data_IF_566479117857
#
_entry.id   IF_566479117857
#
_cell.length_a   1.000
_cell.length_b   1.000
_cell.length_c   1.000
_cell.angle_alpha   90.00
_cell.angle_beta   90.00
_cell.angle_gamma   90.00
#
_symmetry.space_group_name_H-M   'P 1'
#
loop_
_entity.id
_entity.type
_entity.pdbx_description
1 polymer ?
#
# COMPACT_ATOMS: atom_id res chain seq x y z
N UNK A 1 9.64 -1.10 -21.20
CA UNK A 1 8.13 -1.01 -22.09
C UNK A 1 7.42 -2.53 -22.05
N UNK A 2 6.69 -2.26 -21.08
CA UNK A 2 5.65 -3.52 -21.12
C UNK A 2 4.62 -3.70 -22.21
N UNK A 3 4.31 -5.07 -22.30
CA UNK A 3 3.63 -5.13 -23.33
C UNK A 3 1.96 -4.77 -22.92
N UNK A 4 1.75 -3.87 -23.53
CA UNK A 4 0.15 -3.20 -23.35
C UNK A 4 -0.70 -4.79 -23.77
N UNK A 5 -0.96 -5.44 -22.80
CA UNK A 5 -1.94 -6.17 -23.72
C UNK A 5 -3.23 -5.48 -24.17
N UNK A 6 -3.86 -5.93 -25.46
CA UNK A 6 -4.91 -5.56 -25.68
C UNK A 6 -5.91 -6.53 -24.58
N UNK A 7 -7.23 -5.47 -24.12
CA UNK A 7 -8.26 -6.57 -23.04
C UNK A 7 -8.98 -7.84 -23.61
N UNK A 8 -8.65 -7.64 -25.07
CA UNK A 8 -8.89 -9.40 -25.87
C UNK A 8 -7.72 -10.20 -25.80
N UNK A 9 -6.87 -9.63 -26.15
CA UNK A 9 -5.58 -11.01 -25.85
C UNK A 9 -5.20 -10.93 -24.14
N UNK A 10 -5.63 -9.93 -23.37
CA UNK A 10 -5.70 -10.87 -21.84
C UNK A 10 -6.68 -11.54 -21.66
N UNK A 11 -8.12 -11.78 -22.28
CA UNK A 11 -8.90 -12.72 -22.10
C UNK A 11 -8.67 -14.13 -23.41
N UNK A 12 -8.20 -14.18 -23.95
CA UNK A 12 -7.74 -15.08 -24.70
C UNK A 12 -6.37 -16.20 -23.79
N UNK A 13 -5.88 -15.71 -22.46
CA UNK A 13 -4.99 -16.60 -22.27
C UNK A 13 -5.39 -16.94 -21.21
N UNK A 14 -5.35 -18.19 -20.77
CA UNK A 14 -5.57 -19.19 -19.47
C UNK A 14 -4.47 -18.47 -18.29
N UNK A 15 -5.24 -18.47 -16.98
CA UNK A 15 -4.34 -18.19 -16.11
C UNK A 15 -4.89 -18.94 -14.68
N UNK A 16 -3.81 -19.68 -14.06
CA UNK A 16 -3.85 -19.89 -12.84
C UNK A 16 -4.73 -19.15 -11.96
N UNK A 17 -4.09 -18.04 -12.01
CA UNK A 17 -4.57 -17.12 -10.58
C UNK A 17 -4.64 -15.74 -11.54
N UNK A 18 -6.09 -15.37 -10.89
CA UNK A 18 -6.23 -13.81 -11.47
C UNK A 18 -6.20 -12.80 -9.80
N UNK A 19 -5.19 -11.94 -10.44
CA UNK A 19 -5.28 -11.03 -9.34
C UNK A 19 -5.99 -9.81 -9.89
N UNK A 20 -7.07 -9.62 -8.79
CA UNK A 20 -7.61 -8.20 -9.21
C UNK A 20 -6.86 -7.09 -7.98
N UNK A 21 -6.44 -5.92 -8.48
CA UNK A 21 -6.21 -4.45 -8.05
C UNK A 21 -4.30 -5.06 -8.00
N UNK A 22 -3.85 -4.33 -8.87
CA UNK A 22 -2.03 -4.02 -8.98
C UNK A 22 -1.64 -3.00 -7.33
N UNK A 23 -1.93 -2.92 -6.26
CA UNK A 23 -1.64 -2.49 -5.20
C UNK A 23 -0.29 -2.83 -4.86
N UNK A 24 -0.06 -2.56 -3.32
CA UNK A 24 0.77 -2.98 -2.28
C UNK A 24 0.79 -4.51 -2.48
N UNK A 25 0.07 -5.35 -1.54
CA UNK A 25 -0.42 -6.62 -1.64
C UNK A 25 -0.31 -7.32 -2.52
N UNK A 26 -1.03 -6.75 -3.85
CA UNK A 26 -1.81 -7.51 -5.22
C UNK A 26 -0.46 -7.50 -6.04
N UNK A 27 0.61 -6.53 -5.96
CA UNK A 27 2.04 -6.67 -7.00
C UNK A 27 2.44 -8.11 -6.30
N UNK A 28 2.70 -7.86 -4.76
CA UNK A 28 3.91 -8.83 -4.30
C UNK A 28 3.27 -10.49 -3.98
N UNK A 29 1.60 -10.46 -3.76
CA UNK A 29 1.29 -11.93 -4.23
C UNK A 29 1.48 -12.33 -5.66
N UNK A 30 0.92 -11.53 -6.63
CA UNK A 30 1.27 -12.02 -8.42
C UNK A 30 2.70 -12.01 -8.56
N UNK A 31 3.53 -11.30 -8.09
CA UNK A 31 5.09 -12.09 -8.40
C UNK A 31 6.06 -13.14 -7.66
N UNK A 32 5.40 -13.20 -6.68
CA UNK A 32 5.52 -14.68 -5.83
C UNK A 32 5.11 -15.54 -6.28
N UNK A 33 3.70 -15.50 -7.18
CA UNK A 33 3.13 -17.04 -7.55
C UNK A 33 3.91 -17.18 -9.11
N UNK A 34 4.38 -16.21 -9.43
CA UNK A 34 5.15 -15.79 -11.09
C UNK A 34 6.21 -16.87 -10.38
N UNK A 35 7.21 -16.54 -9.24
CA UNK A 35 8.24 -17.19 -9.15
C UNK A 35 7.87 -18.75 -9.48
N UNK A 36 7.12 -19.82 -9.53
CA UNK A 36 7.14 -20.90 -10.32
C UNK A 36 7.03 -20.50 -11.44
N UNK A 37 7.59 -21.02 -12.30
CA UNK A 37 7.31 -21.05 -14.11
C UNK A 37 6.27 -21.73 -14.59
N UNK A 38 5.60 -22.73 -13.70
CA UNK A 38 4.79 -23.34 -14.13
C UNK A 38 3.09 -22.84 -13.80
N UNK A 39 2.98 -21.36 -13.08
CA UNK A 39 2.63 -20.66 -12.56
C UNK A 39 2.18 -19.77 -13.50
N UNK A 40 0.72 -19.51 -14.46
CA UNK A 40 0.40 -18.54 -15.14
C UNK A 40 -0.69 -17.38 -14.25
N UNK A 41 0.20 -16.17 -14.20
CA UNK A 41 -0.77 -15.24 -13.69
C UNK A 41 -1.32 -14.60 -14.37
N UNK A 42 -2.35 -13.44 -14.14
CA UNK A 42 -2.87 -12.33 -14.55
C UNK A 42 -3.11 -11.55 -13.38
N UNK A 43 -3.14 -10.13 -13.60
CA UNK A 43 -3.00 -9.30 -12.72
C UNK A 43 -3.82 -7.85 -13.58
N UNK A 44 -5.15 -7.29 -12.95
CA UNK A 44 -6.33 -6.46 -13.68
C UNK A 44 -5.66 -5.03 -12.34
N UNK A 45 -5.75 -4.01 -12.91
CA UNK A 45 -5.38 -2.98 -12.44
C UNK A 45 -6.24 -1.78 -13.16
N UNK A 46 -7.17 -0.55 -12.48
CA UNK A 46 -7.67 0.14 -12.61
C UNK A 46 -7.34 1.57 -13.19
N UNK A 47 -5.88 1.63 -12.57
CA UNK A 47 -4.93 2.37 -13.27
C UNK A 47 -4.26 2.29 -13.74
N UNK A 48 -3.34 3.32 -14.61
CA UNK A 48 -2.41 2.83 -15.14
C UNK A 48 -0.98 2.65 -14.73
N UNK A 49 0.30 2.63 -15.35
CA UNK A 49 1.69 2.89 -15.01
C UNK A 49 2.25 3.79 -14.86
N UNK A 50 2.71 3.90 -14.19
CA UNK A 50 3.03 5.36 -13.49
C UNK A 50 5.02 5.75 -13.21
N UNK A 51 5.50 4.22 -13.20
CA UNK A 51 6.91 4.30 -12.12
C UNK A 51 8.00 5.27 -12.61
N UNK A 52 7.98 5.54 -13.85
CA UNK A 52 8.45 6.31 -14.82
C UNK A 52 8.20 7.69 -14.01
N UNK A 53 7.07 8.51 -13.65
CA UNK A 53 6.51 9.60 -13.10
C UNK A 53 6.78 10.09 -11.92
N UNK A 54 7.78 11.67 -12.30
CA UNK A 54 8.58 12.00 -11.36
C UNK A 54 7.66 12.43 -10.25
N UNK A 55 6.25 12.77 -10.26
CA UNK A 55 5.27 12.83 -9.29
C UNK A 55 5.25 11.98 -8.30
N UNK A 56 5.10 10.59 -8.75
CA UNK A 56 5.22 9.52 -7.90
C UNK A 56 6.89 9.26 -7.78
N UNK A 57 7.59 9.12 -8.50
CA UNK A 57 9.31 8.57 -7.91
C UNK A 57 9.96 9.76 -6.69
N UNK A 58 9.83 10.71 -7.68
CA UNK A 58 10.29 11.88 -6.18
C UNK A 58 9.31 11.42 -4.85
N UNK A 59 10.32 11.55 -3.75
CA UNK A 59 9.48 11.26 -2.55
C UNK A 59 8.83 12.74 -2.00
N UNK A 60 9.25 13.67 -2.55
CA UNK A 60 8.41 15.02 -2.50
C UNK A 60 7.15 15.63 -3.74
N UNK A 61 7.17 14.81 -4.85
CA UNK A 61 6.18 14.76 -6.21
C UNK A 61 5.12 15.46 -5.42
N UNK A 62 4.84 16.11 -6.29
CA UNK A 62 3.43 16.80 -6.09
C UNK A 62 2.00 16.51 -7.43
N UNK A 63 0.99 16.67 -6.91
CA UNK A 63 -0.17 16.69 -8.18
C UNK A 63 -0.89 15.60 -8.57
N UNK A 64 -0.51 14.50 -7.72
CA UNK A 64 -1.27 12.88 -7.97
C UNK A 64 -2.27 12.78 -6.69
N UNK A 65 -1.90 13.43 -5.79
CA UNK A 65 -3.22 13.73 -4.59
C UNK A 65 -4.45 14.00 -5.58
N UNK A 66 -5.52 13.86 -5.15
CA UNK A 66 -6.82 14.29 -5.37
C UNK A 66 -6.77 14.71 -7.06
N UNK A 67 -6.12 13.87 -7.58
CA UNK A 67 -6.10 13.62 -9.43
C UNK A 67 -6.64 12.09 -9.55
N UNK A 68 -7.83 12.19 -11.06
CA UNK A 68 -8.14 11.16 -11.30
C UNK A 68 -7.60 10.31 -11.84
N UNK A 69 -6.11 10.67 -11.99
CA UNK A 69 -5.07 9.79 -12.93
C UNK A 69 -4.45 9.06 -11.99
N UNK A 70 -4.39 9.29 -10.76
CA UNK A 70 -3.80 8.88 -9.71
C UNK A 70 -4.04 8.24 -8.61
N UNK A 71 -5.50 8.87 -8.13
CA UNK A 71 -6.22 8.57 -7.42
C UNK A 71 -7.68 7.89 -7.34
N UNK A 72 -8.21 7.51 -6.66
CA UNK A 72 -9.83 7.44 -6.65
C UNK A 72 -10.64 8.41 -6.37
N UNK A 73 -9.72 9.75 -5.78
CA UNK A 73 -10.91 10.56 -5.04
C UNK A 73 -12.19 10.41 -4.42
N UNK A 74 -11.87 9.45 -3.46
CA UNK A 74 -12.97 9.23 -2.49
C UNK A 74 -13.40 9.96 -1.55
N UNK A 75 -14.64 10.35 -0.89
CA UNK A 75 -15.14 11.02 0.27
C UNK A 75 -15.77 10.06 0.73
N UNK A 76 -15.83 10.26 2.44
CA UNK A 76 -16.42 9.57 3.54
C UNK A 76 -18.23 10.38 2.85
N UNK A 77 -19.09 9.52 3.14
CA UNK A 77 -20.50 10.30 3.56
C UNK A 77 -19.75 11.48 4.94
N UNK A 78 -21.20 12.70 4.89
CA UNK A 78 -20.91 12.73 6.21
C UNK A 78 -20.60 12.62 7.58
N UNK A 79 -19.68 13.41 8.32
CA UNK A 79 -19.27 12.69 9.31
C UNK A 79 -19.81 13.11 10.56
N UNK A 80 -20.71 13.08 11.84
CA UNK A 80 -21.60 13.72 12.52
C UNK A 80 -20.44 14.52 13.77
N UNK A 81 -19.36 12.87 13.63
CA UNK A 81 -17.80 13.42 14.79
C UNK A 81 -17.44 14.11 14.11
N UNK A 82 -17.24 14.81 12.94
CA UNK A 82 -16.55 15.77 12.13
C UNK A 82 -16.95 16.81 11.58
N UNK A 83 -18.16 17.37 12.73
CA UNK A 83 -19.10 18.61 12.22
C UNK A 83 -19.49 18.25 10.80
N UNK A 84 -20.40 17.05 10.88
CA UNK A 84 -21.12 16.63 8.86
C UNK A 84 -19.96 17.13 7.79
N UNK A 85 -18.78 17.34 7.90
CA UNK A 85 -17.86 17.24 7.06
C UNK A 85 -17.91 16.09 6.07
N UNK A 86 -17.46 15.92 4.78
CA UNK A 86 -17.25 15.05 3.88
C UNK A 86 -15.82 14.74 3.75
N UNK A 87 -15.28 13.87 4.60
CA UNK A 87 -13.71 14.18 4.51
C UNK A 87 -13.48 12.84 3.41
N UNK A 88 -11.94 13.74 2.80
CA UNK A 88 -11.25 12.97 1.46
C UNK A 88 -10.68 12.04 2.05
N UNK A 89 -10.73 10.47 1.12
CA UNK A 89 -9.65 9.59 1.38
C UNK A 89 -9.19 9.19 0.04
N UNK A 90 -7.96 9.35 0.48
CA UNK A 90 -7.61 9.06 -1.09
C UNK A 90 -6.95 7.87 -0.99
N UNK A 91 -6.72 7.03 -2.30
CA UNK A 91 -6.00 5.84 -2.65
C UNK A 91 -5.74 5.72 -4.00
N UNK A 92 -4.53 5.42 -3.75
CA UNK A 92 -3.90 4.99 -5.22
C UNK A 92 -4.77 4.13 -6.21
N UNK A 93 -4.85 4.52 -7.64
CA UNK A 93 -5.03 3.98 -8.58
C UNK A 93 -4.31 3.87 -9.58
N UNK A 94 -3.61 3.20 -9.76
CA UNK A 94 -1.73 3.08 -10.55
C UNK A 94 -1.74 1.78 -9.98
N UNK A 95 -0.22 0.93 -11.15
CA UNK A 95 0.82 0.27 -10.58
C UNK A 95 1.16 0.92 -9.03
N UNK A 96 0.91 -0.16 -8.00
CA UNK A 96 1.66 0.19 -6.78
C UNK A 96 0.52 0.79 -6.32
N UNK A 97 -0.29 0.62 -6.48
CA UNK A 97 -1.42 1.65 -5.70
C UNK A 97 -1.17 2.96 -4.77
N UNK A 98 -1.48 2.62 -3.54
CA UNK A 98 -1.37 3.77 -2.38
C UNK A 98 -0.05 3.36 -1.70
N UNK A 99 0.82 2.78 -2.13
CA UNK A 99 2.29 2.64 -2.06
C UNK A 99 3.26 3.38 -2.49
N UNK A 100 2.63 4.29 -4.13
CA UNK A 100 3.10 5.24 -4.87
C UNK A 100 2.29 6.30 -4.51
N UNK A 101 1.34 6.55 -3.64
CA UNK A 101 1.16 8.03 -3.42
C UNK A 101 1.18 8.01 -1.68
N UNK A 102 1.72 7.57 -1.06
CA UNK A 102 2.40 7.26 0.56
C UNK A 102 3.24 8.39 1.01
N UNK A 103 2.92 8.50 2.47
CA UNK A 103 4.07 9.97 2.63
C UNK A 103 5.65 8.77 3.14
N UNK A 104 5.99 7.79 2.54
CA UNK A 104 6.61 6.84 2.54
C UNK A 104 7.43 5.95 3.88
N UNK A 105 6.78 6.48 5.47
CA UNK A 105 6.66 5.98 6.12
C UNK A 105 6.98 4.30 6.47
N UNK A 106 8.00 4.03 6.87
CA UNK A 106 8.14 2.44 7.34
C UNK A 106 7.72 2.35 8.40
N UNK A 107 7.36 1.91 9.47
CA UNK A 107 6.85 1.15 10.59
C UNK A 107 6.54 0.24 10.29
N UNK A 108 6.18 -0.56 11.79
CA UNK A 108 5.86 -1.70 12.33
C UNK A 108 4.56 -1.40 13.60
N UNK A 109 3.59 -2.18 13.46
CA UNK A 109 2.82 -2.15 14.31
C UNK A 109 3.52 -2.52 15.89
N UNK A 110 2.74 -2.45 17.44
CA UNK A 110 3.26 -2.92 18.09
C UNK A 110 3.14 -4.45 18.19
N UNK A 111 3.67 -5.47 19.09
CA UNK A 111 3.41 -6.64 18.93
C UNK A 111 2.50 -7.09 19.17
N UNK A 112 2.59 -6.71 20.34
CA UNK A 112 0.81 -6.75 20.60
C UNK A 112 -0.97 -6.68 19.90
N UNK A 113 -0.61 -6.14 19.09
CA UNK A 113 -1.44 -5.34 17.73
C UNK A 113 -1.26 -6.93 16.62
N UNK A 114 -0.27 -7.69 16.72
CA UNK A 114 -0.23 -8.79 15.64
C UNK A 114 -0.52 -9.41 16.65
N UNK A 115 -0.43 -10.00 17.82
CA UNK A 115 -0.41 -11.15 18.56
C UNK A 115 -2.47 -10.85 18.82
N UNK A 116 -2.56 -9.72 19.26
CA UNK A 116 -4.46 -9.64 19.11
C UNK A 116 -4.75 -10.24 17.90
N UNK A 117 -4.52 -10.43 16.52
CA UNK A 117 -5.06 -11.09 15.24
C UNK A 117 -4.60 -12.82 16.03
N UNK A 118 -4.16 -13.04 15.73
CA UNK A 118 -3.74 -14.46 16.35
C UNK A 118 -4.87 -14.59 17.55
N UNK A 119 -4.65 -14.46 18.55
CA UNK A 119 -5.69 -14.46 19.41
C UNK A 119 -7.18 -14.30 19.19
N UNK A 120 -7.65 -13.25 18.54
CA UNK A 120 -9.04 -12.75 17.84
C UNK A 120 -9.46 -13.54 17.21
N UNK A 121 -8.98 -13.97 16.03
CA UNK A 121 -8.91 -14.44 14.55
C UNK A 121 -8.62 -15.58 14.38
N UNK A 122 -7.97 -16.57 15.41
CA UNK A 122 -7.49 -18.14 15.61
C UNK A 122 -6.74 -18.44 14.60
N UNK A 123 -6.16 -17.62 13.60
CA UNK A 123 -4.58 -17.88 12.69
C UNK A 123 -3.57 -18.85 13.06
N UNK A 124 -3.45 -19.54 14.61
CA UNK A 124 -2.76 -19.69 14.90
C UNK A 124 -1.43 -18.56 15.25
N UNK A 125 -0.12 -19.28 15.28
CA UNK A 125 0.93 -18.41 16.04
C UNK A 125 1.43 -17.80 14.76
N UNK A 126 1.24 -17.87 13.72
CA UNK A 126 1.70 -17.46 12.33
C UNK A 126 1.53 -15.97 11.90
N UNK A 127 0.35 -15.16 12.37
CA UNK A 127 -0.21 -14.33 12.42
C UNK A 127 0.07 -13.12 14.07
N UNK A 128 0.88 -13.88 14.64
CA UNK A 128 1.79 -12.96 15.88
C UNK A 128 2.55 -12.12 15.09
N UNK A 129 3.79 -11.57 16.03
CA UNK A 129 4.71 -10.60 15.87
C UNK A 129 5.59 -12.05 15.16
N UNK A 130 6.00 -12.55 16.31
CA UNK A 130 6.88 -13.56 15.82
C UNK A 130 6.72 -13.99 14.51
N UNK A 131 5.53 -14.71 14.27
CA UNK A 131 4.98 -15.54 12.81
C UNK A 131 5.07 -14.67 11.81
N UNK A 132 4.68 -13.11 11.96
CA UNK A 132 4.86 -12.59 10.98
C UNK A 132 6.73 -11.98 10.57
N UNK A 133 7.59 -11.87 11.39
CA UNK A 133 8.73 -11.32 11.18
C UNK A 133 9.87 -11.70 10.10
N UNK A 134 9.30 -13.08 9.98
CA UNK A 134 10.47 -13.55 8.68
C UNK A 134 9.76 -12.91 7.35
N UNK A 135 8.58 -12.49 7.21
CA UNK A 135 7.75 -11.54 6.19
C UNK A 135 8.27 -10.27 6.09
N UNK A 136 8.30 -9.75 7.09
CA UNK A 136 8.47 -8.32 7.23
C UNK A 136 10.02 -8.18 6.74
N UNK A 137 11.34 -9.20 7.51
CA UNK A 137 12.47 -9.41 7.26
C UNK A 137 12.71 -10.23 5.23
N UNK A 138 11.59 -10.45 5.08
CA UNK A 138 12.05 -10.87 3.33
C UNK A 138 11.21 -9.79 2.51
N UNK A 139 10.60 -9.12 2.72
CA UNK A 139 9.63 -7.54 2.28
C UNK A 139 10.75 -6.63 2.02
N UNK A 140 12.18 -6.44 3.53
CA UNK A 140 12.73 -5.15 3.14
C UNK A 140 14.11 -5.54 2.87
N UNK A 141 14.81 -4.10 1.92
CA UNK A 141 16.27 -4.36 2.33
C UNK A 141 16.71 -2.82 3.10
N UNK A 142 17.20 -3.37 4.11
CA UNK A 142 17.12 -2.25 4.94
C UNK A 142 18.71 -1.79 5.57
N UNK A 143 18.95 -0.25 5.34
CA UNK A 143 19.98 0.13 5.30
C UNK A 143 20.36 0.88 6.74
N UNK A 144 21.59 0.81 7.61
CA UNK A 144 22.12 2.08 9.20
C UNK A 144 21.35 2.96 8.98
N UNK A 145 20.71 3.74 9.71
CA UNK A 145 20.47 4.80 9.84
C UNK A 145 22.10 5.67 9.93
N UNK A 146 21.61 6.97 9.74
CA UNK A 146 23.40 7.72 9.93
C UNK A 146 22.99 8.72 10.62
N UNK A 147 23.77 9.28 11.24
CA UNK A 147 24.22 10.71 12.49
C UNK A 147 23.11 11.51 12.44
N UNK A 148 22.51 11.75 11.92
CA UNK A 148 21.43 12.98 11.57
C UNK A 148 20.10 12.78 12.75
N UNK A 149 19.36 11.96 12.97
CA UNK A 149 18.42 12.19 13.43
C UNK A 149 18.31 12.33 14.68
N UNK A 150 19.28 12.07 15.58
CA UNK A 150 19.38 12.20 17.21
C UNK A 150 20.68 12.96 17.26
N UNK A 151 21.38 14.07 16.92
CA UNK A 151 22.06 15.20 17.00
C UNK A 151 22.87 14.75 18.58
N UNK A 152 24.17 14.35 18.60
CA UNK A 152 24.36 14.29 19.65
C UNK A 152 24.20 13.12 20.50
N UNK A 153 23.16 12.58 20.33
CA UNK A 153 22.72 10.88 20.38
C UNK A 153 23.73 9.76 19.73
N UNK A 154 24.47 9.10 20.79
CA UNK A 154 24.74 7.53 20.30
C UNK A 154 23.38 6.54 19.99
N UNK A 155 23.59 5.42 18.89
CA UNK A 155 22.54 5.09 18.76
C UNK A 155 23.08 3.82 19.59
N UNK A 156 22.14 3.63 20.46
CA UNK A 156 22.53 2.40 21.96
C UNK A 156 22.27 1.08 21.53
N UNK A 157 20.78 1.24 20.33
CA UNK A 157 19.80 -0.40 20.24
C UNK A 157 20.39 -0.70 19.09
N UNK A 158 20.25 -2.30 19.63
CA UNK A 158 20.68 -3.11 18.32
C UNK A 158 19.84 -3.03 16.92
N UNK A 159 19.68 -3.20 16.38
CA UNK A 159 18.91 -3.27 15.06
C UNK A 159 18.72 -4.31 14.40
N UNK A 160 19.79 -5.23 14.21
CA UNK A 160 20.00 -6.47 12.99
C UNK A 160 19.03 -7.02 13.28
N UNK A 161 18.39 -7.54 14.46
CA UNK A 161 17.69 -9.06 14.54
C UNK A 161 16.32 -8.47 13.63
N UNK A 162 15.85 -7.72 13.83
CA UNK A 162 14.56 -6.96 13.45
C UNK A 162 14.67 -6.85 11.94
N UNK A 163 15.77 -6.22 11.17
CA UNK A 163 15.41 -6.24 9.88
C UNK A 163 15.84 -6.97 8.73
N UNK A 164 15.32 -6.99 7.61
CA UNK A 164 15.89 -7.48 6.42
C UNK A 164 17.04 -6.87 5.96
N UNK A 165 17.38 -7.53 4.83
CA UNK A 165 18.48 -7.36 3.73
C UNK A 165 18.81 -7.51 2.55
N UNK A 166 17.55 -8.20 2.25
CA UNK A 166 17.74 -9.22 0.69
C UNK A 166 16.71 -8.72 0.21
N UNK A 167 15.02 -8.02 0.61
CA UNK A 167 13.62 -7.69 0.08
C UNK A 167 14.04 -6.76 -0.51
N UNK A 168 13.00 -6.76 -1.62
CA UNK A 168 13.28 -5.36 -2.77
C UNK A 168 12.73 -4.13 -2.79
N UNK A 169 11.98 -4.17 -1.07
CA UNK A 169 11.65 -2.71 -0.76
C UNK A 169 12.89 -2.13 -0.41
N UNK A 170 13.37 -1.21 -0.67
CA UNK A 170 14.51 -0.02 -0.46
C UNK A 170 14.00 0.13 0.81
N UNK A 171 14.98 0.56 2.00
CA UNK A 171 14.71 1.35 3.07
C UNK A 171 15.73 2.53 3.28
N UNK A 172 15.74 3.53 3.68
CA UNK A 172 16.77 4.65 4.23
C UNK A 172 16.26 5.43 5.50
N UNK A 173 17.27 6.11 6.13
CA UNK A 173 16.40 7.11 6.84
C UNK A 173 16.86 8.52 6.18
N UNK A 174 16.28 9.16 6.26
CA UNK A 174 16.65 10.58 5.78
C UNK A 174 17.81 11.22 6.53
N UNK A 175 18.38 12.04 5.72
CA UNK A 175 19.56 12.74 5.37
C UNK A 175 20.02 14.05 5.41
N UNK A 176 18.62 14.61 6.06
CA UNK A 176 18.48 16.07 5.90
C UNK A 176 17.80 15.89 6.91
N UNK A 177 18.29 17.36 7.92
CA UNK A 177 17.53 17.57 9.22
C UNK A 177 16.90 19.05 9.03
N UNK A 178 15.82 19.71 9.54
CA UNK A 178 15.78 20.98 9.56
C UNK A 178 16.14 21.55 11.08
N UNK A 179 15.91 23.20 11.14
CA UNK A 179 16.37 23.66 12.28
C UNK A 179 15.13 23.94 13.46
N UNK A 180 14.27 22.56 13.25
CA UNK A 180 13.42 22.45 14.32
C UNK A 180 13.09 20.73 14.98
N UNK A 181 14.13 19.63 14.43
CA UNK A 181 14.15 18.49 14.49
C UNK A 181 15.17 18.23 16.18
N UNK A 182 16.15 18.88 15.95
CA UNK A 182 16.83 18.84 17.05
C UNK A 182 16.25 19.54 18.30
N UNK A 183 15.71 20.77 18.38
CA UNK A 183 14.80 21.66 19.81
C UNK A 183 13.16 20.38 19.57
N UNK A 184 13.11 19.83 18.69
CA UNK A 184 11.87 18.94 19.24
C UNK A 184 12.44 17.55 19.74
N UNK A 185 13.37 16.77 19.31
CA UNK A 185 14.06 15.70 19.96
C UNK A 185 13.83 16.40 21.64
N UNK A 186 14.69 17.26 22.19
CA UNK A 186 15.22 18.08 22.90
C UNK A 186 13.87 17.95 23.92
N UNK A 187 12.88 18.61 23.62
CA UNK A 187 11.69 19.24 23.85
C UNK A 187 10.97 17.52 24.57
N UNK A 188 10.89 16.45 23.76
CA UNK A 188 10.38 15.55 24.17
C UNK A 188 11.25 14.41 25.23
N UNK A 189 12.39 14.93 25.15
CA UNK A 189 12.92 14.29 26.12
C UNK A 189 13.24 15.27 27.47
N UNK A 190 12.84 16.70 27.48
CA UNK A 190 12.81 17.15 28.83
C UNK A 190 11.45 16.95 29.28
N UNK A 191 10.19 15.70 28.32
CA UNK A 191 8.93 15.44 29.15
C UNK A 191 9.38 14.01 29.93
N UNK A 192 10.40 13.50 29.41
CA UNK A 192 10.59 12.35 30.33
C UNK A 192 10.35 11.34 29.56
N UNK A 193 9.82 11.18 28.00
CA UNK A 193 9.99 10.44 26.48
C UNK A 193 11.37 10.19 26.18
N UNK A 194 10.87 8.49 26.20
CA UNK A 194 12.53 8.13 25.83
C UNK A 194 12.32 8.11 24.22
N UNK A 195 13.24 8.04 23.54
CA UNK A 195 13.83 7.82 22.51
C UNK A 195 14.13 6.15 22.08
N UNK A 196 13.31 6.17 20.88
CA UNK A 196 13.29 4.89 20.18
C UNK A 196 14.11 4.41 18.81
N UNK A 197 15.35 3.83 19.32
CA UNK A 197 16.08 3.71 18.06
C UNK A 197 15.66 2.39 17.25
N UNK A 198 14.89 1.91 17.64
CA UNK A 198 14.70 0.14 16.99
C UNK A 198 12.74 0.32 17.25
N UNK A 199 11.80 1.15 16.67
CA UNK A 199 10.51 0.95 17.01
C UNK A 199 9.65 -0.26 15.86
N UNK A 200 10.67 -0.91 15.09
CA UNK A 200 10.12 -1.85 14.53
C UNK A 200 10.59 -3.40 14.97
N UNK A 201 11.29 -3.43 16.35
CA UNK A 201 11.89 -5.05 17.21
C UNK A 201 10.55 -5.42 17.57
N UNK A 202 9.02 -5.01 17.29
CA UNK A 202 8.38 -5.02 18.56
C UNK A 202 7.54 -4.17 19.42
N UNK A 203 8.51 -3.04 19.94
CA UNK A 203 7.97 -2.14 20.93
C UNK A 203 8.53 -1.05 20.09
N UNK A 204 7.37 -0.45 19.52
CA UNK A 204 7.08 1.11 19.48
C UNK A 204 7.04 2.01 19.83
N UNK A 205 7.34 2.08 21.40
CA UNK A 205 7.15 3.27 22.84
C UNK A 205 7.75 4.00 22.19
N UNK A 206 7.40 5.03 22.83
CA UNK A 206 8.50 6.31 22.85
C UNK A 206 8.60 7.48 21.72
N UNK A 207 9.72 8.02 21.44
CA UNK A 207 10.22 8.85 20.02
C UNK A 207 10.94 8.23 18.66
N UNK A 208 10.21 7.70 17.60
CA UNK A 208 10.88 6.99 17.33
C UNK A 208 11.62 7.41 15.66
N UNK A 209 12.61 7.05 15.86
CA UNK A 209 13.63 6.38 14.78
C UNK A 209 13.10 6.22 13.94
N UNK A 210 12.65 6.57 12.19
CA UNK A 210 11.56 5.78 11.56
C UNK A 210 12.48 6.02 9.84
N UNK A 211 12.41 4.86 9.83
CA UNK A 211 13.06 4.50 8.42
C UNK A 211 11.71 5.40 7.17
N UNK A 212 12.59 5.31 5.70
CA UNK A 212 11.54 5.55 4.47
C UNK A 212 11.56 4.29 3.45
N UNK A 213 10.87 4.60 2.96
CA UNK A 213 10.76 3.49 1.60
C UNK A 213 11.37 4.20 0.27
N UNK A 214 12.88 4.85 0.69
CA UNK A 214 13.33 5.74 -0.59
C UNK A 214 14.50 4.79 -0.78
N UNK A 215 15.26 4.80 -2.54
CA UNK A 215 15.87 4.07 -2.40
C UNK A 215 17.17 4.98 -1.78
N UNK A 216 18.37 4.37 -0.83
CA UNK A 216 19.24 5.45 -0.30
C UNK A 216 20.79 5.32 -1.60
N UNK A 217 20.46 4.94 -2.71
CA UNK A 217 21.86 5.10 -3.70
C UNK A 217 20.87 6.27 -4.78
N UNK A 218 19.76 6.17 -4.96
CA UNK A 218 19.07 6.78 -6.39
C UNK A 218 18.30 8.42 -6.01
N UNK A 219 17.68 8.10 -4.41
CA UNK A 219 17.03 9.33 -4.03
C UNK A 219 15.17 9.07 -4.18
N UNK A 220 14.87 8.44 -4.69
CA UNK A 220 13.94 8.05 -5.28
C UNK A 220 12.68 6.91 -4.19
N UNK A 221 11.46 7.49 -4.46
CA UNK A 221 10.85 6.15 -3.77
C UNK A 221 10.68 4.75 -4.04
N UNK A 222 10.67 4.00 -3.21
CA UNK A 222 11.10 2.43 -3.24
C UNK A 222 10.03 1.73 -2.64
N UNK A 223 8.68 1.11 -3.60
CA UNK A 223 7.60 0.99 -3.90
C UNK A 223 7.00 -0.17 -4.62
N UNK A 224 6.00 -0.51 -4.39
CA UNK A 224 5.68 -2.09 -5.35
C UNK A 224 5.80 -1.83 -6.55
N UNK A 225 5.12 -0.94 -7.44
CA UNK A 225 5.37 -0.55 -8.57
C UNK A 225 7.18 -0.23 -9.13
N UNK A 226 7.71 0.27 -8.90
CA UNK A 226 9.07 0.21 -8.68
C UNK A 226 10.03 -1.05 -8.51
N UNK A 227 9.72 -1.66 -7.43
CA UNK A 227 10.67 -3.04 -6.62
C UNK A 227 9.33 -4.39 -7.70
N UNK A 228 8.85 -4.21 -7.62
CA UNK A 228 7.95 -5.81 -7.52
C UNK A 228 7.19 -5.31 -9.05
N UNK A 229 6.75 -4.41 -9.85
CA UNK A 229 6.34 -4.65 -11.00
C UNK A 229 7.36 -4.25 -12.08
N UNK A 230 8.08 -3.87 -12.21
CA UNK A 230 9.05 -3.06 -12.63
C UNK A 230 10.12 -4.14 -13.58
N UNK A 231 10.59 -5.14 -12.61
CA UNK A 231 11.61 -5.99 -12.64
C UNK A 231 11.26 -7.30 -13.47
N UNK A 232 9.59 -7.43 -13.02
CA UNK A 232 8.93 -8.55 -13.52
C UNK A 232 8.15 -8.31 -14.84
N UNK A 233 8.42 -7.26 -15.00
CA UNK A 233 7.26 -6.37 -16.49
C UNK A 233 7.06 -7.16 -17.48
N UNK A 234 8.13 -8.13 -17.86
CA UNK A 234 8.69 -9.24 -18.92
C UNK A 234 8.54 -10.49 -18.73
N UNK A 235 7.98 -10.87 -17.56
CA UNK A 235 7.86 -11.75 -17.64
C UNK A 235 7.16 -12.89 -18.12
N UNK A 236 7.41 -14.07 -18.69
CA UNK A 236 6.74 -14.92 -19.49
C UNK A 236 5.24 -15.18 -19.52
N UNK A 237 5.38 -15.56 -18.07
CA UNK A 237 4.42 -16.06 -16.95
C UNK A 237 3.27 -15.34 -15.95
N UNK A 238 3.61 -13.99 -15.93
CA UNK A 238 3.07 -12.43 -15.19
C UNK A 238 2.58 -12.03 -16.30
N UNK A 239 1.48 -11.74 -16.63
CA UNK A 239 0.71 -10.73 -17.30
C UNK A 239 0.03 -9.72 -16.68
N UNK A 240 0.43 -8.09 -16.87
CA UNK A 240 -0.64 -7.34 -16.09
C UNK A 240 -1.43 -6.45 -17.28
N UNK A 241 -2.02 -6.49 -17.08
CA UNK A 241 -3.42 -5.01 -17.35
C UNK A 241 -3.73 -4.05 -16.88
N UNK A 242 -3.14 -3.05 -17.09
CA UNK A 242 -3.54 -1.71 -16.77
C UNK A 242 -5.01 -1.08 -17.44
N UNK A 243 -5.39 0.47 -16.58
CA UNK A 243 -6.93 0.94 -17.47
C UNK A 243 -7.91 0.15 -17.25
N UNK A 244 -7.75 -1.26 -16.88
CA UNK A 244 -9.11 -2.38 -16.43
C UNK A 244 -9.67 -2.31 -15.15
N UNK A 245 -10.57 -2.40 -14.74
CA UNK A 245 -11.44 -2.14 -13.30
C UNK A 245 -12.43 -3.23 -13.22
N UNK A 246 -11.92 -4.22 -12.75
CA UNK A 246 -12.64 -5.36 -12.15
C UNK A 246 -14.21 -4.79 -11.66
N UNK A 247 -15.48 -5.58 -12.07
CA UNK A 247 -16.88 -5.50 -11.61
C UNK A 247 -17.19 -6.41 -11.17
N UNK A 248 -17.14 -7.70 -11.15
CA UNK A 248 -17.77 -8.97 -10.69
C UNK A 248 -16.94 -10.07 -10.78
N UNK A 249 -16.87 -10.84 -9.79
CA UNK A 249 -16.49 -11.78 -9.61
C UNK A 249 -17.50 -12.82 -10.33
N UNK A 250 -16.99 -13.71 -11.09
CA UNK A 250 -17.94 -14.58 -11.62
C UNK A 250 -17.46 -16.40 -10.98
N UNK A 251 -18.66 -16.65 -10.23
CA UNK A 251 -18.80 -18.22 -9.85
C UNK A 251 -19.55 -18.84 -10.36
N UNK A 252 -18.42 -20.14 -10.60
CA UNK A 252 -18.69 -21.72 -11.48
C UNK A 252 -19.70 -22.41 -10.67
N UNK A 253 -20.10 -23.85 -10.81
CA UNK A 253 -20.56 -24.49 -10.42
C UNK A 253 -19.78 -25.30 -9.84
N UNK A 254 -20.25 -26.05 -8.46
CA UNK A 254 -18.91 -27.04 -7.53
C UNK A 254 -19.17 -28.60 -7.61
N UNK A 255 -19.14 -29.37 -7.39
CA UNK A 255 -20.12 -30.60 -6.92
C UNK A 255 -20.14 -30.67 -5.45
N UNK A 256 -21.77 -30.44 -5.19
CA UNK A 256 -22.23 -30.08 -3.91
C UNK A 256 -22.29 -28.60 -3.86
N UNK A 257 -22.77 -28.28 -2.72
CA UNK A 257 -23.12 -27.13 -2.28
C UNK A 257 -22.09 -25.66 -2.35
N UNK A 258 -20.76 -26.15 -2.98
CA UNK A 258 -20.06 -25.12 -2.52
C UNK A 258 -19.66 -24.16 -3.73
N UNK A 259 -19.76 -22.93 -3.41
CA UNK A 259 -19.54 -21.81 -4.79
C UNK A 259 -18.10 -21.16 -4.24
N UNK A 260 -17.78 -21.46 -6.50
CA UNK A 260 -16.49 -21.60 -6.30
C UNK A 260 -15.92 -20.11 -7.23
N UNK A 261 -15.22 -19.53 -6.84
CA UNK A 261 -14.74 -18.18 -8.07
C UNK A 261 -14.33 -18.96 -9.25
N UNK A 262 -14.90 -18.27 -10.38
CA UNK A 262 -14.21 -19.23 -11.86
C UNK A 262 -13.35 -18.39 -12.83
N UNK A 263 -13.53 -16.83 -12.44
CA UNK A 263 -13.40 -15.64 -12.95
C UNK A 263 -13.34 -14.78 -12.73
N UNK A 264 -13.21 -13.41 -13.77
CA UNK A 264 -13.67 -12.15 -13.18
C UNK A 264 -14.06 -11.05 -14.31
N UNK A 265 -15.42 -10.50 -14.09
CA UNK A 265 -15.15 -9.56 -15.38
C UNK A 265 -14.79 -8.18 -14.85
N UNK A 266 -14.25 -7.33 -15.95
CA UNK A 266 -13.55 -5.97 -15.77
C UNK A 266 -14.15 -4.99 -16.87
N UNK A 267 -14.22 -3.71 -16.90
CA UNK A 267 -14.35 -2.87 -17.83
C UNK A 267 -13.38 -2.41 -17.86
N UNK A 268 -13.02 -2.19 -19.28
CA UNK A 268 -11.69 -0.96 -19.72
C UNK A 268 -12.45 -0.62 -21.05
N UNK A 269 -12.17 0.68 -20.93
CA UNK A 269 -12.97 1.72 -21.61
C UNK A 269 -14.26 1.79 -21.83
N UNK A 270 -14.86 1.31 -20.78
CA UNK A 270 -16.36 1.32 -21.14
C UNK A 270 -17.11 0.03 -21.31
N UNK A 271 -16.44 -0.94 -22.26
CA UNK A 271 -16.30 -2.02 -22.25
C UNK A 271 -15.90 -3.84 -21.71
N UNK A 272 -17.06 -4.36 -21.44
CA UNK A 272 -17.00 -5.23 -20.53
C UNK A 272 -16.55 -6.22 -21.47
N UNK A 273 -15.76 -7.11 -20.67
CA UNK A 273 -14.66 -8.62 -21.02
C UNK A 273 -14.98 -9.43 -19.73
N UNK A 274 -14.11 -10.77 -19.79
CA UNK A 274 -14.02 -11.69 -18.67
C UNK A 274 -12.86 -12.40 -18.91
N UNK A 275 -13.01 -12.91 -17.59
CA UNK A 275 -11.31 -13.97 -17.80
C UNK A 275 -11.58 -15.14 -16.68
N UNK A 276 -11.03 -16.30 -17.02
CA UNK A 276 -11.04 -17.02 -16.70
C UNK A 276 -10.26 -17.36 -15.49
N UNK A 277 -10.06 -17.84 -14.09
CA UNK A 277 -8.90 -18.19 -13.23
C UNK A 277 -8.82 -19.75 -13.34
N UNK A 278 -8.03 -20.80 -13.87
CA UNK A 278 -8.01 -22.34 -13.35
C UNK A 278 -7.87 -22.36 -12.15
N UNK A 279 -7.59 -21.86 -10.87
CA UNK A 279 -7.42 -22.16 -9.39
C UNK A 279 -7.82 -21.29 -8.83
N UNK A 280 -7.36 -20.13 -8.65
CA UNK A 280 -8.09 -19.07 -7.37
C UNK A 280 -8.35 -17.57 -7.98
N UNK A 281 -8.70 -16.83 -7.94
CA UNK A 281 -9.12 -14.93 -7.86
C UNK A 281 -8.90 -14.81 -6.54
N UNK A 282 -7.89 -13.56 -6.69
CA UNK A 282 -7.48 -13.19 -5.67
C UNK A 282 -7.35 -11.75 -5.27
N UNK A 283 -8.21 -11.38 -4.53
CA UNK A 283 -9.07 -10.07 -4.06
C UNK A 283 -7.97 -9.37 -3.45
N UNK A 284 -7.07 -7.71 -4.43
CA UNK A 284 -6.42 -7.35 -3.73
C UNK A 284 -6.49 -5.92 -3.82
N UNK A 285 -8.02 -5.49 -4.10
CA UNK A 285 -8.20 -3.96 -4.72
C UNK A 285 -8.20 -2.88 -3.20
N UNK A 286 -7.45 -3.32 -2.17
CA UNK A 286 -7.38 -2.70 -1.09
C UNK A 286 -9.13 -2.95 -0.46
N UNK A 287 -8.72 -2.36 1.18
CA UNK A 287 -9.55 -1.89 1.92
C UNK A 287 -11.71 -1.75 2.28
N UNK A 288 -11.50 -0.42 0.78
CA UNK A 288 -12.42 0.11 0.44
C UNK A 288 -13.08 -0.79 -0.72
N UNK A 289 -12.48 -1.17 -2.15
CA UNK A 289 -12.90 -1.82 -3.08
C UNK A 289 -13.12 -2.91 -3.21
N UNK A 290 -11.96 -3.72 -2.27
CA UNK A 290 -12.22 -5.26 -2.15
C UNK A 290 -14.07 -5.46 -1.86
N UNK A 291 -14.30 -4.73 -0.42
CA UNK A 291 -15.69 -5.46 -0.20
C UNK A 291 -16.59 -4.69 -0.73
N UNK A 292 -16.81 -3.61 -1.82
CA UNK A 292 -17.42 -3.07 -2.60
C UNK A 292 -17.71 -4.21 -4.07
N UNK A 293 -16.49 -4.73 -4.19
CA UNK A 293 -16.49 -5.90 -5.45
C UNK A 293 -16.69 -6.79 -5.16
N UNK A 294 -16.89 -7.59 -3.84
CA UNK A 294 -17.74 -8.62 -3.25
C UNK A 294 -19.34 -8.39 -3.40
N UNK A 295 -19.73 -7.42 -3.05
CA UNK A 295 -21.41 -6.91 -2.72
C UNK A 295 -21.97 -7.01 -4.37
N UNK A 296 -21.32 -5.99 -5.08
CA UNK A 296 -21.05 -6.05 -6.52
C UNK A 296 -21.44 -7.61 -7.39
N UNK A 297 -20.73 -8.43 -6.63
CA UNK A 297 -20.68 -10.14 -7.28
C UNK A 297 -21.92 -11.08 -6.38
N UNK A 298 -22.29 -10.39 -5.59
CA UNK A 298 -23.23 -10.69 -4.71
C UNK A 298 -22.83 -11.82 -3.68
N UNK A 299 -21.77 -11.01 -2.61
CA UNK A 299 -21.70 -11.75 -1.51
C UNK A 299 -21.35 -10.64 -0.48
N UNK A 300 -22.35 -10.90 0.33
CA UNK A 300 -22.56 -9.52 1.23
C UNK A 300 -23.87 -9.59 2.06
N UNK A 301 -24.58 -9.00 2.55
CA UNK A 301 -25.97 -8.41 3.16
C UNK A 301 -27.17 -9.04 2.11
N UNK A 302 -27.59 -10.22 2.39
CA UNK A 302 -28.55 -10.67 1.46
C UNK A 302 -29.86 -9.99 1.12
N UNK A 303 -30.35 -8.78 2.34
CA UNK A 303 -31.14 -7.82 2.09
C UNK A 303 -31.28 -6.65 1.79
N UNK A 304 -29.58 -6.34 1.78
CA UNK A 304 -29.14 -5.09 1.14
C UNK A 304 -29.02 -4.84 -0.30
N UNK A 305 -27.87 -6.73 -0.81
CA UNK A 305 -28.04 -6.53 -2.00
C UNK A 305 -28.85 -6.51 -2.80
N UNK A 306 -30.41 -7.84 -2.13
CA UNK A 306 -31.51 -7.69 -2.92
C UNK A 306 -31.91 -6.40 -2.85
N UNK A 307 -31.72 -5.57 -2.48
CA UNK A 307 -32.35 -4.01 -2.42
C UNK A 307 -31.69 -3.00 -3.45
N UNK A 308 -30.92 -3.81 -4.12
CA UNK A 308 -29.80 -3.00 -4.86
C UNK A 308 -29.96 -3.47 -6.40
N UNK A 309 -31.11 -4.57 -6.39
CA UNK A 309 -31.37 -5.29 -7.44
C UNK A 309 -29.49 -6.41 -8.18
N UNK A 310 -29.02 -6.74 -6.60
CA UNK A 310 -28.16 -7.53 -7.09
C UNK A 310 -28.35 -9.09 -6.25
N UNK A 311 -28.64 -9.96 -7.46
CA UNK A 311 -29.08 -11.66 -6.57
C UNK A 311 -27.36 -12.00 -5.56
N UNK A 312 -28.13 -12.29 -4.19
CA UNK A 312 -27.44 -13.01 -3.13
C UNK A 312 -26.58 -13.87 -3.52
N UNK A 313 -25.35 -14.75 -3.54
CA UNK A 313 -24.66 -15.60 -3.70
C UNK A 313 -24.19 -15.77 -2.60
N UNK A 314 -23.56 -15.38 -1.81
CA UNK A 314 -23.26 -15.44 0.19
C UNK A 314 -23.91 -14.40 0.81
N UNK A 315 -24.58 -15.06 1.65
CA UNK A 315 -25.33 -13.84 2.49
C UNK A 315 -24.05 -14.41 3.46
N UNK A 316 -23.40 -12.59 3.44
CA UNK A 316 -21.97 -12.70 4.68
C UNK A 316 -21.95 -11.14 5.06
N UNK A 317 -23.17 -10.52 5.58
CA UNK A 317 -23.14 -9.50 5.98
C UNK A 317 -22.46 -8.33 6.46
N UNK A 318 -21.51 -9.30 6.99
CA UNK A 318 -20.09 -8.33 7.49
C UNK A 318 -19.22 -8.20 6.38
N UNK A 319 -19.52 -8.55 5.32
CA UNK A 319 -18.80 -7.29 4.09
C UNK A 319 -19.14 -5.94 4.45
N UNK A 320 -17.85 -5.08 3.99
CA UNK A 320 -18.07 -3.67 3.88
C UNK A 320 -18.24 -3.13 5.87
N UNK A 321 -18.08 -4.03 6.31
CA UNK A 321 -18.30 -3.65 7.75
C UNK A 321 -16.94 -3.64 8.75
N UNK A 322 -16.84 -3.21 9.90
CA UNK A 322 -15.58 -3.33 10.90
C UNK A 322 -14.61 -2.28 9.94
N UNK A 323 -15.09 -1.09 9.19
CA UNK A 323 -13.69 -0.23 8.85
C UNK A 323 -13.18 0.60 10.04
N UNK A 324 -12.15 0.50 10.02
CA UNK A 324 -11.50 0.93 10.77
C UNK A 324 -10.10 1.39 10.10
N UNK A 325 -9.93 3.13 10.41
CA UNK A 325 -9.00 3.76 9.95
C UNK A 325 -8.72 5.07 11.12
N UNK A 326 -7.48 5.64 11.14
CA UNK A 326 -6.43 6.38 11.93
C UNK A 326 -6.92 7.82 11.76
N UNK A 327 -7.81 8.48 12.90
CA UNK A 327 -7.85 9.84 12.55
C UNK A 327 -7.01 11.24 12.71
N UNK A 328 -6.89 11.54 11.57
CA UNK A 328 -5.98 12.65 11.93
C UNK A 328 -6.84 14.03 12.00
N UNK A 329 -5.76 14.80 12.93
CA UNK A 329 -5.87 16.12 12.89
C UNK A 329 -4.53 17.07 13.04
N UNK A 330 -4.49 17.65 12.43
CA UNK A 330 -3.28 18.76 12.03
C UNK A 330 -3.40 20.16 12.68
N UNK A 331 -1.86 20.50 13.60
CA UNK A 331 -1.87 21.47 14.45
C UNK A 331 -0.53 21.84 13.91
N UNK A 332 -0.65 23.16 13.14
CA UNK A 332 0.53 24.05 12.94
C UNK A 332 0.56 25.38 13.63
N UNK A 333 2.19 25.36 13.88
CA UNK A 333 2.39 26.38 14.39
C UNK A 333 3.25 27.74 13.22
N UNK A 334 3.37 28.73 13.68
CA UNK A 334 4.34 29.41 13.00
C UNK A 334 5.99 29.64 13.81
N UNK A 335 6.41 29.05 12.58
CA UNK A 335 7.83 29.83 13.16
C UNK A 335 8.47 30.72 12.76
N UNK A 336 9.71 31.37 14.03
CA UNK A 336 10.43 32.31 13.64
C UNK A 336 10.73 32.55 12.45
N UNK A 337 11.08 34.09 12.11
CA UNK A 337 11.84 34.73 10.22
C UNK A 337 13.37 33.51 10.63
N UNK A 338 13.42 32.91 9.50
CA UNK A 338 14.85 32.57 8.83
C UNK A 338 14.89 30.89 9.34
N UNK A 339 13.84 30.30 9.75
CA UNK A 339 13.89 28.88 10.41
C UNK A 339 13.88 28.25 9.21
N UNK A 340 14.76 27.00 8.30
CA UNK A 340 15.01 26.24 8.09
C UNK A 340 13.85 24.91 8.06
N UNK A 341 13.28 24.89 6.70
CA UNK A 341 12.12 23.55 6.83
C UNK A 341 11.81 23.28 5.48
N UNK A 342 11.41 22.17 5.33
CA UNK A 342 10.81 21.23 4.30
C UNK A 342 9.69 22.12 3.50
N UNK A 343 9.38 23.60 4.33
CA UNK A 343 8.78 24.75 3.48
C UNK A 343 8.86 24.89 2.30
N UNK A 344 10.52 25.30 2.71
CA UNK A 344 11.05 25.80 1.22
C UNK A 344 11.24 25.03 0.24
N UNK A 345 11.05 23.73 0.23
CA UNK A 345 10.68 22.99 -1.09
C UNK A 345 8.74 23.49 -2.18
N UNK A 346 8.26 24.05 -1.27
CA UNK A 346 6.97 24.75 -1.35
C UNK A 346 7.49 26.31 -1.71
N UNK A 347 7.78 26.62 -1.14
CA UNK A 347 7.97 28.34 -0.74
C UNK A 347 9.04 28.89 -1.57
N UNK A 348 10.05 28.24 -1.81
CA UNK A 348 11.47 28.60 -2.63
C UNK A 348 12.18 28.15 -3.77
N UNK A 349 11.15 28.53 -4.82
CA UNK A 349 11.44 27.84 -6.50
C UNK A 349 12.99 27.19 -6.36
N UNK A 350 14.02 28.22 -5.72
CA UNK A 350 15.52 27.75 -6.20
C UNK A 350 16.06 26.61 -5.57
N UNK A 351 15.68 26.39 -4.03
CA UNK A 351 16.13 25.66 -3.26
C UNK A 351 15.03 24.65 -3.74
N UNK A 352 13.76 24.52 -4.13
CA UNK A 352 13.10 23.21 -4.99
C UNK A 352 13.91 22.68 -6.00
N UNK A 353 14.52 23.85 -6.85
CA UNK A 353 15.50 23.41 -7.99
C UNK A 353 16.68 22.61 -7.47
N UNK A 354 17.37 23.19 -6.73
CA UNK A 354 18.65 22.74 -6.25
C UNK A 354 18.35 21.55 -5.67
N UNK A 355 17.00 21.11 -4.44
CA UNK A 355 16.96 19.90 -3.93
C UNK A 355 16.61 18.97 -5.16
N UNK A 356 16.30 19.09 -6.05
CA UNK A 356 15.67 18.23 -7.26
C UNK A 356 16.84 17.69 -8.31
N UNK A 357 17.72 18.34 -8.62
CA UNK A 357 19.29 18.44 -9.00
C UNK A 357 20.35 17.55 -8.50
N UNK A 358 19.87 17.06 -7.02
CA UNK A 358 20.82 15.95 -6.27
C UNK A 358 20.19 14.82 -6.16
#
# INVERSE_FOLDING_TARGET
RTVEFSPLAFTQKTFDYVVVGGGTAGLIVATRLAEDPNVRVGLIEAGQDHVSDARIAVPQGQGYLSNPDYDWMMSTIPQPGAANRSIFISRGKMLGGSSGSNAMVWQRGHAEDYNAFSSIYGNEDDWSFDGLLPYFKKSENWTEPGTLWYPGQEVTQSFTDAHGHDGPIQLSYPNWASDVDVPMVEAVQSLGLPLNFNPDGGDSTGFPLLARNVDPLKGIRSYTGSQYFSPHSQDPNLVFLTGAQAIKINFGKSTGDSIVASGVDFSFNGVKYSVNATREVILAAGAVKTPQLLELSGVGDAQLLTSLGITPVVDLPQIGENLQDHPLVITEFKLRDGTLTLDELRNNVTYANEALAQ
#
